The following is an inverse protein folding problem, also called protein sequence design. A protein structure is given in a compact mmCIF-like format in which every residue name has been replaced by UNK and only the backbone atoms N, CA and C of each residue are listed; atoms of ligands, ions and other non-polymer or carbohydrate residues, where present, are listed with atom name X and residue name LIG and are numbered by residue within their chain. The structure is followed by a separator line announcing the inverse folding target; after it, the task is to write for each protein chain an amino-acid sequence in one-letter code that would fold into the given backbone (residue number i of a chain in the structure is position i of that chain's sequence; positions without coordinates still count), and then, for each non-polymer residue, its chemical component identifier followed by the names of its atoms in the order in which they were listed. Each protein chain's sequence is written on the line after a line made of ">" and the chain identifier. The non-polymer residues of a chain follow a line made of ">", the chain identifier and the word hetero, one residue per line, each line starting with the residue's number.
data_IF_288816620608
#
_entry.id   IF_288816620608
#
_cell.length_a   1.000
_cell.length_b   1.000
_cell.length_c   1.000
_cell.angle_alpha   90.00
_cell.angle_beta   90.00
_cell.angle_gamma   90.00
#
_symmetry.space_group_name_H-M   'P 1'
#
loop_
_entity.id
_entity.type
_entity.pdbx_description
1 polymer ?
#
# COMPACT_ATOMS: atom_id res chain seq x y z
N UNK A 1 -17.62 0.81 4.26
CA UNK A 1 -15.96 0.63 4.74
C UNK A 1 -15.03 1.61 4.67
N UNK A 2 -14.70 2.10 5.81
CA UNK A 2 -13.67 3.83 5.38
C UNK A 2 -12.65 3.40 6.16
N UNK A 3 -11.23 3.53 5.68
CA UNK A 3 -9.86 3.25 6.21
C UNK A 3 -9.29 4.78 6.00
N UNK A 4 -8.43 4.98 6.76
CA UNK A 4 -7.43 6.49 6.63
C UNK A 4 -6.30 5.77 7.69
N UNK A 5 -4.88 5.61 7.04
CA UNK A 5 -3.58 5.32 7.50
C UNK A 5 -2.95 6.14 7.45
N UNK A 6 -2.32 6.66 8.63
CA UNK A 6 -1.10 8.03 7.98
C UNK A 6 -0.03 7.03 9.08
N UNK A 7 1.25 6.80 8.51
CA UNK A 7 2.54 6.48 8.93
C UNK A 7 3.46 7.47 8.69
N UNK A 8 4.25 7.95 9.86
CA UNK A 8 5.54 8.70 9.67
C UNK A 8 7.04 7.53 10.08
N UNK A 9 7.94 8.29 9.57
CA UNK A 9 9.62 7.78 9.30
C UNK A 9 10.35 8.24 9.45
N UNK A 10 10.83 8.51 10.76
CA UNK A 10 12.09 9.81 10.80
C UNK A 10 13.40 8.76 10.91
N UNK A 11 14.57 9.01 10.62
CA UNK A 11 15.86 8.29 10.36
C UNK A 11 16.80 9.68 10.65
N UNK A 12 17.70 9.58 11.62
CA UNK A 12 18.92 10.02 11.35
C UNK A 12 20.17 9.53 11.49
N UNK A 13 20.99 9.68 10.72
CA UNK A 13 21.92 9.02 10.73
C UNK A 13 23.36 9.89 10.95
N UNK A 14 24.02 9.92 12.20
CA UNK A 14 25.30 10.49 12.22
C UNK A 14 26.51 10.01 12.02
N UNK A 15 27.33 10.06 11.51
CA UNK A 15 29.02 9.67 11.60
C UNK A 15 29.54 10.74 12.40
N UNK A 16 30.44 10.28 13.32
CA UNK A 16 31.39 11.02 14.10
C UNK A 16 32.67 10.85 13.54
N UNK A 17 34.28 11.58 13.73
CA UNK A 17 34.96 11.49 13.27
C UNK A 17 35.73 10.36 14.44
N UNK A 18 36.99 9.55 14.06
CA UNK A 18 37.09 8.54 14.94
C UNK A 18 38.22 9.39 15.25
N UNK A 19 38.51 8.99 17.02
CA UNK A 19 39.88 9.96 18.01
C UNK A 19 40.68 8.54 17.70
N UNK A 20 42.27 8.98 17.80
CA UNK A 20 42.93 8.17 18.10
C UNK A 20 44.02 9.05 19.12
N UNK A 21 44.66 8.18 19.97
CA UNK A 21 45.87 8.51 20.74
C UNK A 21 47.34 8.65 19.60
N UNK A 22 47.95 9.62 19.70
CA UNK A 22 49.13 9.91 18.82
C UNK A 22 50.03 9.46 20.00
N UNK A 23 50.24 10.36 20.72
CA UNK A 23 51.18 10.14 21.76
C UNK A 23 50.87 10.47 23.14
N UNK A 24 51.38 11.03 23.97
CA UNK A 24 50.94 12.00 25.11
C UNK A 24 52.05 12.83 25.40
N UNK A 25 51.51 13.99 25.91
CA UNK A 25 52.23 15.29 26.22
C UNK A 25 53.50 14.91 27.33
N UNK A 26 54.08 16.20 27.55
CA UNK A 26 55.22 16.21 28.72
C UNK A 26 54.38 16.26 30.21
N UNK A 27 52.79 16.03 30.13
CA UNK A 27 52.41 15.66 31.22
C UNK A 27 51.63 14.29 31.66
N UNK A 28 52.33 13.27 30.28
CA UNK A 28 51.80 12.46 30.62
C UNK A 28 50.16 12.39 29.94
N UNK A 29 49.60 12.92 29.22
CA UNK A 29 48.45 13.24 28.86
C UNK A 29 48.24 12.85 27.11
N UNK A 30 47.39 12.21 26.99
CA UNK A 30 46.96 11.57 25.57
C UNK A 30 46.15 12.87 24.69
N UNK A 31 47.66 12.81 23.56
CA UNK A 31 47.22 14.18 22.44
C UNK A 31 46.92 12.55 21.56
N UNK A 32 45.40 13.73 21.09
CA UNK A 32 44.09 12.91 20.30
C UNK A 32 44.43 13.84 18.94
N UNK A 33 44.01 12.73 18.48
CA UNK A 33 44.26 13.23 16.42
C UNK A 33 42.82 12.53 16.38
N UNK A 34 42.62 13.02 15.29
CA UNK A 34 41.31 12.44 14.06
C UNK A 34 41.91 11.45 13.23
N UNK A 35 41.33 10.92 12.21
CA UNK A 35 41.45 10.20 11.40
C UNK A 35 41.87 10.95 10.33
N UNK A 36 42.91 10.97 9.44
CA UNK A 36 43.01 12.13 8.64
C UNK A 36 41.78 11.50 7.16
N UNK A 37 40.91 12.86 6.77
CA UNK A 37 40.23 12.48 5.73
C UNK A 37 38.31 11.70 6.12
N UNK A 38 38.50 11.94 6.96
CA UNK A 38 36.89 11.68 7.60
C UNK A 38 36.65 12.89 8.04
N UNK A 39 35.29 12.80 7.72
CA UNK A 39 34.94 14.44 8.04
C UNK A 39 33.19 13.76 9.28
N UNK A 40 32.69 14.17 9.84
CA UNK A 40 31.50 13.78 10.69
C UNK A 40 30.57 14.57 9.63
N UNK A 41 29.37 13.74 9.84
CA UNK A 41 28.45 13.89 8.68
C UNK A 41 27.34 13.73 9.38
N UNK A 42 25.69 14.36 9.37
CA UNK A 42 24.69 13.80 9.65
C UNK A 42 23.44 13.68 8.24
N UNK A 43 22.68 12.70 8.34
CA UNK A 43 21.93 12.71 7.28
C UNK A 43 20.31 12.45 8.36
N UNK A 44 19.37 12.79 7.57
CA UNK A 44 18.00 13.33 8.12
C UNK A 44 17.21 12.75 7.13
N UNK A 45 16.26 12.05 7.36
CA UNK A 45 15.25 11.48 6.51
C UNK A 45 13.64 11.09 6.93
N UNK A 46 13.00 11.76 6.34
CA UNK A 46 11.44 12.40 6.97
C UNK A 46 10.68 11.48 5.88
N UNK A 47 10.42 10.60 6.38
CA UNK A 47 9.28 10.04 5.29
C UNK A 47 7.34 9.75 5.84
N UNK A 48 6.42 10.35 5.48
CA UNK A 48 5.38 10.13 5.11
C UNK A 48 4.33 9.77 3.92
N UNK A 49 3.87 8.63 5.29
CA UNK A 49 3.07 7.96 4.05
C UNK A 49 1.12 8.16 4.26
N UNK A 50 0.55 8.34 3.35
CA UNK A 50 -1.06 8.15 3.62
C UNK A 50 -1.77 7.33 2.85
N UNK A 51 -2.53 6.83 3.54
CA UNK A 51 -3.58 5.52 2.67
C UNK A 51 -4.88 6.36 2.89
N UNK A 52 -5.73 5.92 2.63
CA UNK A 52 -7.44 6.39 1.97
C UNK A 52 -7.90 5.07 1.73
N UNK A 53 -8.83 4.49 2.04
CA UNK A 53 -9.20 3.39 0.89
C UNK A 53 -11.46 3.09 1.64
N UNK A 54 -11.59 3.60 0.59
CA UNK A 54 -13.36 3.68 0.69
C UNK A 54 -14.05 2.41 0.05
N UNK A 55 -14.98 1.54 0.18
CA UNK A 55 -15.81 0.50 0.01
C UNK A 55 -17.45 0.55 0.29
N UNK A 56 -17.79 1.57 -0.74
CA UNK A 56 -19.48 1.56 -0.97
C UNK A 56 -20.01 0.55 -1.56
N UNK A 57 -21.34 -0.26 -0.90
CA UNK A 57 -21.63 -1.46 -1.76
C UNK A 57 -23.31 -1.62 -1.11
N UNK A 58 -24.27 -1.85 -2.01
CA UNK A 58 -25.83 -2.34 -1.51
C UNK A 58 -25.70 -3.38 -2.00
N UNK A 59 -26.74 -4.17 -1.86
CA UNK A 59 -27.12 -5.86 -1.85
C UNK A 59 -28.72 -5.85 -1.76
N UNK A 60 -29.11 -6.52 -2.42
CA UNK A 60 -30.52 -7.21 -2.48
C UNK A 60 -31.00 -8.34 -3.15
N UNK A 61 -31.14 -8.77 -2.26
CA UNK A 61 -31.93 -10.62 -2.31
C UNK A 61 -33.33 -10.72 -1.93
N UNK A 62 -34.22 -11.05 -3.10
CA UNK A 62 -35.24 -11.81 -2.98
C UNK A 62 -35.63 -13.02 -3.47
N UNK A 63 -36.64 -13.56 -3.42
CA UNK A 63 -37.35 -14.60 -3.84
C UNK A 63 -38.39 -14.65 -4.50
N UNK A 64 -38.82 -14.92 -5.65
CA UNK A 64 -39.89 -14.79 -6.66
C UNK A 64 -40.33 -16.04 -6.87
N UNK A 65 -41.68 -16.26 -6.62
CA UNK A 65 -42.92 -17.76 -6.70
C UNK A 65 -41.82 -18.94 -6.40
N UNK A 66 -41.25 -18.44 -5.25
CA UNK A 66 -40.59 -20.18 -4.18
C UNK A 66 -39.52 -20.90 -5.09
N UNK A 67 -39.01 -19.98 -6.76
CA UNK A 67 -38.18 -21.11 -7.18
C UNK A 67 -37.07 -19.94 -8.05
N UNK A 68 -37.40 -18.83 -7.85
CA UNK A 68 -36.53 -17.95 -8.18
C UNK A 68 -35.80 -17.15 -7.45
N UNK A 69 -35.01 -17.68 -7.26
CA UNK A 69 -34.05 -16.51 -6.31
C UNK A 69 -32.86 -15.63 -7.17
N UNK A 70 -32.95 -14.45 -6.44
CA UNK A 70 -31.79 -12.91 -6.99
C UNK A 70 -31.42 -12.58 -6.16
N UNK A 71 -30.04 -12.38 -6.40
CA UNK A 71 -29.19 -11.49 -5.55
C UNK A 71 -28.06 -10.38 -6.14
N UNK A 72 -28.66 -9.45 -5.88
CA UNK A 72 -27.95 -8.14 -6.93
C UNK A 72 -26.92 -7.37 -6.31
N UNK A 73 -25.84 -7.35 -6.26
CA UNK A 73 -24.80 -6.18 -5.61
C UNK A 73 -24.38 -5.43 -6.56
N UNK A 74 -24.22 -3.75 -6.22
CA UNK A 74 -23.69 -3.02 -6.62
C UNK A 74 -22.76 -2.14 -5.42
N UNK A 75 -21.70 -2.14 -6.07
CA UNK A 75 -20.92 -1.13 -5.19
C UNK A 75 -19.98 0.17 -6.01
N UNK A 76 -18.79 0.35 -5.35
CA UNK A 76 -17.78 1.60 -5.75
C UNK A 76 -16.92 1.43 -4.56
N UNK A 77 -15.46 1.70 -5.01
CA UNK A 77 -14.72 1.20 -4.04
C UNK A 77 -13.67 2.24 -4.95
N UNK A 78 -12.74 2.74 -3.91
CA UNK A 78 -11.61 3.94 -4.61
C UNK A 78 -10.65 3.87 -2.83
N UNK A 79 -9.13 3.95 -3.97
CA UNK A 79 -8.54 3.85 -2.92
C UNK A 79 -7.01 4.83 -3.31
N UNK A 80 -6.31 5.71 -2.70
CA UNK A 80 -5.56 6.30 -2.75
C UNK A 80 -4.15 6.41 -1.74
N UNK A 81 -2.99 5.69 -2.43
CA UNK A 81 -1.49 6.31 -1.66
C UNK A 81 -0.74 7.36 -2.19
N UNK A 82 -0.31 8.02 -0.84
CA UNK A 82 0.42 8.69 -1.25
C UNK A 82 1.67 8.77 -0.61
N UNK A 83 3.08 8.76 -1.21
CA UNK A 83 4.42 8.75 0.11
C UNK A 83 5.15 10.02 -0.05
N UNK A 84 5.47 10.67 0.46
CA UNK A 84 6.75 12.18 0.99
C UNK A 84 7.67 11.52 1.52
N UNK A 85 8.89 11.84 1.14
CA UNK A 85 10.01 12.09 1.13
C UNK A 85 10.91 13.37 1.24
N UNK A 86 11.39 13.47 2.68
CA UNK A 86 12.53 14.70 2.60
C UNK A 86 14.07 13.79 2.96
N UNK A 87 15.03 13.90 2.59
CA UNK A 87 16.30 13.73 2.79
C UNK A 87 17.51 15.14 2.77
N UNK A 88 17.57 15.16 3.96
CA UNK A 88 18.82 16.40 4.04
C UNK A 88 20.34 15.70 4.51
N UNK A 89 21.23 15.94 4.00
CA UNK A 89 22.39 16.03 4.17
C UNK A 89 23.62 16.88 4.78
N UNK A 90 24.42 16.86 5.95
CA UNK A 90 25.72 17.49 5.72
C UNK A 90 26.56 17.25 6.23
N UNK A 91 28.15 17.61 6.04
CA UNK A 91 28.66 17.53 6.47
C UNK A 91 29.34 18.47 8.15
N UNK A 92 30.78 18.27 8.41
CA UNK A 92 31.36 18.70 9.03
C UNK A 92 30.56 19.71 10.34
N UNK A 93 30.24 18.71 11.19
CA UNK A 93 29.07 18.62 12.25
C UNK A 93 30.06 19.82 13.53
N UNK A 94 29.51 20.92 14.32
CA UNK A 94 30.05 21.64 14.81
C UNK A 94 30.30 21.15 16.22
N UNK A 95 29.23 20.17 17.02
CA UNK A 95 29.85 19.46 18.20
C UNK A 95 28.96 18.14 17.33
N UNK A 96 29.29 16.88 18.20
CA UNK A 96 29.17 15.46 17.99
C UNK A 96 27.96 15.27 18.62
N UNK A 97 27.91 16.14 20.36
CA UNK A 97 27.12 15.73 20.93
C UNK A 97 25.19 15.79 20.36
N UNK A 98 25.00 16.73 19.83
CA UNK A 98 23.93 17.29 19.39
C UNK A 98 23.51 16.86 17.71
N UNK A 99 22.09 15.76 17.77
CA UNK A 99 21.73 15.53 16.20
C UNK A 99 20.71 16.45 15.60
N UNK A 100 22.16 17.53 14.58
CA UNK A 100 20.77 18.59 13.97
C UNK A 100 22.01 19.08 13.48
N UNK A 101 21.05 19.11 11.83
CA UNK A 101 21.71 19.13 10.33
C UNK A 101 21.61 20.96 10.70
N UNK A 102 21.49 21.71 11.03
CA UNK A 102 21.48 22.94 10.96
C UNK A 102 22.96 23.21 11.56
N UNK A 103 23.45 22.58 12.50
CA UNK A 103 24.67 22.25 13.40
C UNK A 103 25.81 21.64 12.58
N UNK A 104 25.49 21.66 11.24
CA UNK A 104 26.45 21.05 10.62
C UNK A 104 27.56 22.54 9.23
N UNK A 105 28.60 22.47 9.69
CA UNK A 105 29.22 23.67 8.86
C UNK A 105 29.75 23.63 7.28
N UNK A 106 29.88 22.18 7.14
CA UNK A 106 30.07 21.90 5.80
C UNK A 106 29.10 22.86 4.63
N UNK A 107 29.85 23.35 3.19
CA UNK A 107 29.14 23.69 2.58
C UNK A 107 29.16 22.91 0.94
N UNK A 108 30.46 22.22 0.85
CA UNK A 108 30.81 21.62 -0.42
C UNK A 108 29.69 20.34 -0.57
N UNK A 109 29.43 19.87 0.29
CA UNK A 109 28.41 18.44 0.52
C UNK A 109 26.75 18.66 0.89
N UNK A 110 26.56 19.36 1.04
CA UNK A 110 25.21 20.09 1.25
C UNK A 110 24.22 19.86 0.15
N UNK A 111 23.22 18.59 0.76
CA UNK A 111 22.61 17.91 -0.27
C UNK A 111 21.39 17.86 0.41
N UNK A 112 19.90 18.56 -0.43
CA UNK A 112 18.59 18.37 -0.12
C UNK A 112 17.77 17.34 -1.14
N UNK A 113 17.17 16.12 -1.00
CA UNK A 113 16.16 15.64 -2.02
C UNK A 113 14.94 15.42 -1.31
N UNK A 114 14.11 15.70 -1.95
CA UNK A 114 12.78 15.73 -2.09
C UNK A 114 11.82 14.72 -3.06
N UNK A 115 11.12 13.72 -2.05
CA UNK A 115 10.26 12.51 -3.36
C UNK A 115 8.85 13.03 -3.01
N UNK A 116 8.31 12.44 -4.18
CA UNK A 116 6.71 12.78 -3.71
C UNK A 116 6.07 11.18 -4.84
N UNK A 117 5.45 10.18 -4.38
CA UNK A 117 4.46 9.21 -5.10
C UNK A 117 3.42 9.26 -4.87
N UNK A 118 2.68 9.26 -5.66
CA UNK A 118 0.78 8.84 -4.93
C UNK A 118 0.08 7.98 -6.27
N UNK A 119 -0.59 7.34 -6.13
CA UNK A 119 -1.61 6.76 -6.60
C UNK A 119 -2.59 6.61 -6.20
N UNK A 120 -3.73 6.60 -7.39
CA UNK A 120 -5.20 6.76 -6.92
C UNK A 120 -5.70 5.20 -7.97
N UNK A 121 -6.28 4.26 -7.02
CA UNK A 121 -7.44 3.49 -8.00
C UNK A 121 -8.81 3.66 -7.90
N UNK A 122 -9.34 3.20 -8.50
CA UNK A 122 -10.98 3.06 -8.18
C UNK A 122 -11.92 2.69 -9.25
N UNK A 123 -13.37 1.96 -8.90
CA UNK A 123 -13.84 1.55 -9.60
C UNK A 123 -15.13 1.16 -9.47
N UNK A 124 -16.08 0.69 -10.32
CA UNK A 124 -17.36 0.95 -10.05
C UNK A 124 -17.63 -0.80 -10.28
N UNK A 125 -18.26 -1.76 -9.21
CA UNK A 125 -18.68 -2.81 -9.45
C UNK A 125 -19.87 -3.65 -9.25
N UNK A 126 -20.48 -4.72 -10.32
CA UNK A 126 -21.82 -5.22 -10.19
C UNK A 126 -21.49 -6.59 -9.66
N UNK A 127 -22.86 -7.60 -9.11
CA UNK A 127 -22.74 -9.02 -9.24
C UNK A 127 -24.31 -8.83 -9.17
N UNK A 128 -24.81 -10.25 -9.83
CA UNK A 128 -25.71 -10.80 -9.98
C UNK A 128 -25.77 -12.21 -9.93
N UNK A 129 -26.24 -13.07 -8.96
CA UNK A 129 -26.37 -14.22 -8.67
C UNK A 129 -28.26 -14.50 -9.45
N UNK A 130 -28.30 -15.66 -9.64
CA UNK A 130 -29.41 -15.76 -10.26
C UNK A 130 -29.43 -17.71 -9.81
N UNK A 131 -30.28 -17.97 -9.44
CA UNK A 131 -30.91 -19.46 -8.98
C UNK A 131 -32.26 -19.64 -9.47
N UNK A 132 -32.30 -20.96 -10.15
CA UNK A 132 -33.71 -20.88 -10.14
C UNK A 132 -33.78 -22.95 -9.74
N UNK A 133 -34.55 -22.50 -8.59
CA UNK A 133 -35.13 -23.80 -7.71
C UNK A 133 -34.03 -25.04 -7.59
N UNK A 134 -32.65 -23.80 -6.97
CA UNK A 134 -31.94 -24.72 -6.59
C UNK A 134 -30.99 -25.68 -7.69
N UNK A 135 -31.85 -25.60 -8.69
CA UNK A 135 -31.26 -26.23 -10.18
C UNK A 135 -30.31 -25.87 -10.92
N UNK A 136 -30.87 -24.44 -11.28
CA UNK A 136 -29.86 -23.97 -12.80
C UNK A 136 -28.99 -22.29 -11.69
N UNK A 137 -27.89 -22.23 -11.87
CA UNK A 137 -27.48 -21.09 -10.96
C UNK A 137 -26.77 -20.23 -12.07
N UNK A 138 -26.71 -18.95 -12.26
CA UNK A 138 -25.96 -17.87 -12.59
C UNK A 138 -25.47 -16.75 -12.00
N UNK A 139 -24.28 -16.82 -12.21
CA UNK A 139 -23.57 -15.48 -11.83
C UNK A 139 -23.25 -14.94 -13.08
N UNK A 140 -23.22 -13.52 -12.83
CA UNK A 140 -22.68 -12.41 -13.54
C UNK A 140 -21.99 -11.58 -12.59
N UNK A 141 -20.52 -11.32 -13.47
CA UNK A 141 -19.75 -9.90 -12.33
C UNK A 141 -19.40 -9.17 -13.67
N UNK A 142 -19.43 -7.89 -13.08
CA UNK A 142 -18.67 -6.60 -13.86
C UNK A 142 -17.77 -5.91 -13.12
N UNK A 143 -17.05 -5.06 -13.43
CA UNK A 143 -16.00 -4.46 -12.81
C UNK A 143 -15.70 -3.37 -13.92
N UNK A 144 -15.73 -2.03 -13.50
CA UNK A 144 -15.25 -0.80 -14.22
C UNK A 144 -13.87 -0.21 -13.42
N UNK A 145 -12.70 -0.37 -13.08
CA UNK A 145 -11.82 -0.62 -12.89
C UNK A 145 -10.68 0.76 -13.46
N UNK A 146 -10.50 1.98 -12.72
CA UNK A 146 -9.72 2.19 -13.42
C UNK A 146 -8.36 2.71 -12.27
N UNK A 147 -7.09 3.34 -12.53
CA UNK A 147 -5.63 3.38 -11.56
C UNK A 147 -5.03 4.57 -12.53
N UNK A 148 -4.92 5.55 -11.64
CA UNK A 148 -3.69 6.91 -12.10
C UNK A 148 -2.45 6.44 -12.47
N UNK A 149 -2.22 4.84 -12.24
CA UNK A 149 -0.55 4.32 -13.12
C UNK A 149 -0.67 4.52 -14.52
N UNK A 150 -1.42 4.08 -15.05
CA UNK A 150 -2.15 4.35 -16.65
C UNK A 150 -1.85 5.49 -17.26
N UNK A 151 -1.92 5.59 -18.21
CA UNK A 151 -1.82 7.25 -19.52
C UNK A 151 -3.40 7.00 -19.46
N UNK A 152 -3.57 8.30 -19.91
CA UNK A 152 -5.49 9.02 -19.55
C UNK A 152 -6.35 7.89 -20.49
N UNK A 153 -5.86 7.48 -21.49
CA UNK A 153 -6.72 6.81 -22.52
C UNK A 153 -6.79 5.45 -22.06
N UNK A 154 -5.91 4.77 -21.65
CA UNK A 154 -5.94 3.29 -20.79
C UNK A 154 -6.09 3.37 -19.49
N UNK A 155 -6.58 4.16 -18.68
CA UNK A 155 -6.93 4.37 -17.41
C UNK A 155 -8.03 3.34 -16.93
N UNK A 156 -8.84 3.71 -17.19
CA UNK A 156 -10.38 2.50 -17.46
C UNK A 156 -10.69 1.53 -18.58
N UNK A 157 -10.63 0.21 -17.70
CA UNK A 157 -11.09 -0.88 -18.27
C UNK A 157 -11.97 -1.50 -17.84
N UNK A 158 -12.75 -2.36 -18.27
CA UNK A 158 -13.88 -3.49 -18.08
C UNK A 158 -13.55 -4.94 -18.07
N UNK A 159 -13.98 -5.26 -16.80
CA UNK A 159 -13.47 -6.81 -16.31
C UNK A 159 -14.70 -7.80 -15.98
N UNK A 160 -15.57 -8.21 -17.38
CA UNK A 160 -16.53 -8.94 -16.80
C UNK A 160 -16.20 -10.41 -16.25
N UNK A 161 -17.12 -11.37 -15.93
CA UNK A 161 -16.71 -12.61 -15.56
C UNK A 161 -18.35 -13.04 -15.38
N UNK A 162 -18.47 -14.39 -15.74
CA UNK A 162 -19.71 -15.11 -15.87
C UNK A 162 -19.40 -16.47 -15.33
N UNK A 163 -20.28 -17.53 -14.29
CA UNK A 163 -20.46 -18.23 -14.32
C UNK A 163 -21.71 -19.37 -13.92
N UNK A 164 -21.42 -20.65 -14.32
CA UNK A 164 -23.18 -21.03 -14.81
C UNK A 164 -22.86 -22.36 -14.01
N UNK A 165 -23.83 -22.87 -12.94
CA UNK A 165 -23.47 -23.92 -12.52
C UNK A 165 -25.10 -24.80 -12.85
N UNK A 166 -25.21 -26.49 -12.95
CA UNK A 166 -26.06 -27.08 -12.81
C UNK A 166 -26.15 -28.34 -11.90
N UNK A 167 -27.08 -28.08 -11.16
CA UNK A 167 -27.38 -29.48 -10.01
C UNK A 167 -28.20 -30.50 -10.33
N UNK A 168 -27.54 -31.41 -10.67
CA UNK A 168 -28.09 -32.52 -11.55
C UNK A 168 -28.40 -33.53 -10.59
N UNK A 169 -28.16 -33.23 -9.09
CA UNK A 169 -28.79 -33.94 -8.37
C UNK A 169 -30.15 -33.83 -7.78
N UNK A 170 -30.92 -32.98 -8.21
CA UNK A 170 -31.89 -32.07 -8.21
C UNK A 170 -33.11 -32.40 -9.56
N UNK A 171 -32.62 -33.16 -10.41
CA UNK A 171 -33.35 -33.25 -11.54
C UNK A 171 -33.82 -34.51 -11.36
N UNK A 172 -35.50 -34.83 -12.21
CA UNK A 172 -36.37 -35.67 -11.58
C UNK A 172 -35.69 -37.22 -12.12
N UNK A 173 -35.32 -36.81 -13.01
CA UNK A 173 -34.82 -38.56 -13.58
C UNK A 173 -33.32 -39.10 -12.78
N UNK A 174 -32.89 -38.14 -11.49
CA UNK A 174 -31.79 -38.15 -10.95
C UNK A 174 -32.67 -39.02 -9.67
N UNK A 175 -33.49 -38.80 -9.06
CA UNK A 175 -34.72 -39.09 -7.65
C UNK A 175 -34.87 -40.65 -8.57
N UNK A 176 -35.76 -40.83 -9.86
CA UNK A 176 -36.01 -41.71 -10.14
C UNK A 176 -34.76 -42.80 -10.16
N UNK A 177 -33.68 -42.33 -10.80
CA UNK A 177 -32.75 -43.26 -10.64
C UNK A 177 -32.23 -44.13 -8.94
N UNK A 178 -32.04 -42.96 -8.35
CA UNK A 178 -31.58 -43.35 -6.94
C UNK A 178 -32.73 -44.64 -6.63
N UNK A 179 -33.92 -44.48 -6.78
CA UNK A 179 -35.18 -44.99 -6.53
C UNK A 179 -35.13 -46.54 -6.92
N UNK A 180 -34.41 -46.96 -8.09
CA UNK A 180 -34.22 -48.46 -9.33
C UNK A 180 -33.09 -48.73 -8.24
N UNK A 181 -32.29 -48.31 -7.74
CA UNK A 181 -31.28 -49.09 -6.67
C UNK A 181 -31.39 -49.60 -5.55
N UNK A 182 -32.67 -49.47 -4.75
CA UNK A 182 -33.20 -49.53 -3.71
C UNK A 182 -34.60 -50.76 -3.72
#
# INVERSE_FOLDING_TARGET
>A
DFTYKRTTYDKTKKQVRSPYARSVDANGESIIEYISGTRSNIAETKRSNSYIATNLYAEFEDTLNEVHNFKIMGGWNYEKSQTKELYGYNDDLLTEDVENINLALGTDNRKITSSWNAYQFGGAFFRLNYDFDNRYLLEVNGRYDGSSRFLKDNRWNWFPSFSAGWNIAREKFWEDWNLAEQ
#
